data_IF_384574551125
#
_entry.id   IF_384574551125
#
_cell.length_a   1.000
_cell.length_b   1.000
_cell.length_c   1.000
_cell.angle_alpha   90.00
_cell.angle_beta   90.00
_cell.angle_gamma   90.00
#
_symmetry.space_group_name_H-M   'P 1'
#
loop_
_entity.id
_entity.type
_entity.pdbx_description
1 polymer ?
#
# COMPACT_ATOMS: atom_id res chain seq x y z
N UNK A 1 -6.74 -24.59 32.32
CA UNK A 1 -5.46 -24.78 32.20
C UNK A 1 -5.46 -24.17 30.72
N UNK A 2 -5.67 -22.61 30.80
CA UNK A 2 -5.36 -21.52 29.39
C UNK A 2 -3.54 -22.05 28.85
N UNK A 3 -4.21 -22.85 27.87
CA UNK A 3 -2.66 -22.83 27.05
C UNK A 3 -2.27 -22.10 26.36
N UNK A 4 -1.13 -22.11 26.33
CA UNK A 4 0.07 -20.83 26.03
C UNK A 4 -0.54 -19.60 25.63
N UNK A 5 -0.70 -18.89 26.84
CA UNK A 5 -1.06 -16.97 26.86
C UNK A 5 -2.74 -17.01 26.04
N UNK A 6 -3.48 -17.84 25.78
CA UNK A 6 -4.67 -17.24 25.16
C UNK A 6 -5.76 -17.91 26.65
N UNK A 7 -6.10 -16.67 26.59
CA UNK A 7 -7.44 -16.38 27.97
C UNK A 7 -8.71 -16.40 27.07
N UNK A 8 -9.80 -17.27 27.31
CA UNK A 8 -11.57 -16.74 26.81
C UNK A 8 -11.82 -15.98 28.05
N UNK A 9 -12.70 -15.02 27.62
CA UNK A 9 -13.18 -14.14 27.75
C UNK A 9 -14.93 -13.99 27.88
N UNK A 10 -16.02 -13.72 28.32
CA UNK A 10 -15.66 -13.58 29.91
C UNK A 10 -15.98 -15.05 30.53
N UNK A 11 -15.16 -14.62 31.81
CA UNK A 11 -14.63 -15.47 32.45
C UNK A 11 -14.30 -14.47 34.33
N UNK A 12 -15.64 -14.96 34.95
CA UNK A 12 -15.34 -13.92 35.95
C UNK A 12 -14.74 -14.40 37.13
N UNK A 13 -13.55 -15.58 36.82
CA UNK A 13 -12.60 -15.72 38.20
C UNK A 13 -11.06 -14.96 37.61
N UNK A 14 -11.56 -14.29 36.24
CA UNK A 14 -10.17 -13.52 35.88
C UNK A 14 -10.20 -11.52 36.07
N UNK A 15 -10.32 -11.50 36.87
CA UNK A 15 -10.28 -10.24 37.34
C UNK A 15 -9.41 -9.06 36.49
N UNK A 16 -8.40 -9.88 36.84
CA UNK A 16 -6.66 -8.99 36.69
C UNK A 16 -6.04 -9.64 35.53
N UNK A 17 -5.23 -9.34 34.10
CA UNK A 17 -4.82 -9.67 33.47
C UNK A 17 -3.53 -9.50 33.55
N UNK A 18 -2.25 -9.73 33.61
CA UNK A 18 -0.77 -9.50 33.82
C UNK A 18 0.10 -9.70 32.93
N UNK A 19 0.59 -8.96 32.12
CA UNK A 19 1.84 -9.33 31.19
C UNK A 19 3.06 -9.07 31.51
N UNK A 20 4.10 -10.09 31.03
CA UNK A 20 5.69 -9.46 31.74
C UNK A 20 6.55 -9.44 31.00
N UNK A 21 7.68 -9.04 31.30
CA UNK A 21 8.59 -8.59 30.19
C UNK A 21 9.28 -9.93 29.43
N UNK A 22 9.00 -10.91 30.10
CA UNK A 22 10.02 -12.64 30.24
C UNK A 22 8.73 -12.74 28.64
N UNK A 23 9.72 -13.36 27.34
CA UNK A 23 9.37 -14.00 26.18
C UNK A 23 8.49 -14.89 26.29
N UNK A 24 7.97 -15.66 27.33
CA UNK A 24 6.70 -16.16 27.79
C UNK A 24 5.38 -15.76 27.92
N UNK A 25 5.41 -14.81 28.52
CA UNK A 25 4.67 -14.43 29.17
C UNK A 25 4.31 -12.31 28.61
N UNK A 26 5.24 -12.10 27.80
CA UNK A 26 5.00 -11.01 26.94
C UNK A 26 3.81 -10.43 26.12
N UNK A 27 2.87 -11.76 25.92
CA UNK A 27 1.90 -11.49 25.15
C UNK A 27 0.80 -12.54 25.40
N UNK A 28 -0.48 -12.06 25.53
CA UNK A 28 -1.58 -13.27 26.30
C UNK A 28 -2.52 -12.91 24.65
N UNK A 29 -3.29 -13.16 24.19
CA UNK A 29 -4.55 -13.33 23.33
C UNK A 29 -5.62 -13.57 24.66
N UNK A 30 -6.82 -12.05 24.31
CA UNK A 30 -7.97 -12.75 24.34
C UNK A 30 -8.71 -13.30 23.73
N UNK A 31 -9.93 -14.14 23.96
CA UNK A 31 -11.09 -14.64 23.09
C UNK A 31 -12.21 -14.71 23.88
N UNK A 32 -12.86 -13.66 23.07
CA UNK A 32 -13.98 -13.53 23.14
C UNK A 32 -15.09 -14.76 22.47
N UNK A 33 -15.85 -15.37 23.33
CA UNK A 33 -16.16 -16.83 23.37
C UNK A 33 -17.72 -16.87 23.97
N UNK A 34 -18.74 -17.82 23.76
CA UNK A 34 -19.93 -17.63 24.80
C UNK A 34 -19.49 -18.97 25.73
N UNK A 35 -19.44 -18.25 27.17
CA UNK A 35 -19.22 -18.62 28.50
C UNK A 35 -20.19 -19.20 29.21
N UNK A 36 -19.83 -19.64 30.15
CA UNK A 36 -21.51 -20.14 31.54
C UNK A 36 -21.34 -18.97 31.93
N UNK A 37 -20.66 -18.12 32.11
CA UNK A 37 -20.67 -16.92 32.74
C UNK A 37 -21.30 -15.70 31.54
N UNK A 38 -21.26 -16.00 30.13
CA UNK A 38 -22.11 -14.93 29.36
C UNK A 38 -22.51 -15.96 28.45
N UNK A 39 -23.88 -16.68 28.37
CA UNK A 39 -24.35 -17.55 27.38
C UNK A 39 -25.00 -16.75 26.30
N UNK A 40 -25.15 -17.34 25.73
CA UNK A 40 -26.30 -16.68 24.33
C UNK A 40 -27.75 -16.53 24.74
N UNK A 41 -28.38 -15.92 25.54
CA UNK A 41 -29.14 -15.58 26.08
C UNK A 41 -29.63 -13.96 25.44
N UNK A 42 -31.03 -14.22 25.17
CA UNK A 42 -31.25 -12.78 24.04
C UNK A 42 -31.93 -11.93 24.43
N UNK A 43 -31.91 -11.73 26.33
CA UNK A 43 -32.63 -10.58 27.36
C UNK A 43 -31.64 -10.64 27.87
N UNK A 44 -30.26 -11.37 28.20
CA UNK A 44 -29.68 -10.79 29.31
C UNK A 44 -28.27 -10.29 28.83
N UNK A 45 -27.72 -8.84 29.03
CA UNK A 45 -26.73 -7.92 28.38
C UNK A 45 -25.76 -8.47 29.61
N UNK A 46 -24.91 -9.35 28.62
CA UNK A 46 -23.21 -9.65 29.16
C UNK A 46 -22.32 -8.45 29.40
N UNK A 47 -22.32 -8.50 30.82
CA UNK A 47 -21.12 -6.88 30.93
C UNK A 47 -19.84 -7.93 31.96
N UNK A 48 -18.90 -7.71 31.04
CA UNK A 48 -17.49 -8.39 31.62
C UNK A 48 -16.28 -6.96 32.23
N UNK A 49 -16.01 -7.26 33.08
CA UNK A 49 -14.98 -5.73 33.24
C UNK A 49 -13.62 -6.81 33.90
N UNK A 50 -12.65 -6.43 33.32
CA UNK A 50 -11.09 -6.98 33.85
C UNK A 50 -9.75 -5.51 33.82
N UNK A 51 -8.96 -6.01 34.50
CA UNK A 51 -7.91 -5.17 34.66
C UNK A 51 -6.71 -5.72 33.81
N UNK A 52 -6.19 -5.08 32.84
CA UNK A 52 -5.04 -5.07 32.33
C UNK A 52 -3.95 -4.64 33.17
N UNK A 53 -2.70 -5.14 33.33
CA UNK A 53 -1.66 -4.78 33.50
C UNK A 53 -0.38 -5.22 33.15
N UNK A 54 0.70 -3.92 32.71
CA UNK A 54 1.95 -4.45 32.49
C UNK A 54 3.02 -4.12 33.72
N UNK A 55 4.06 -5.76 33.73
CA UNK A 55 4.38 -5.96 35.14
C UNK A 55 5.88 -5.85 34.68
N UNK A 56 6.54 -4.83 34.52
CA UNK A 56 8.25 -4.70 34.35
C UNK A 56 8.78 -3.54 34.93
N UNK A 57 9.72 -3.39 35.27
CA UNK A 57 10.78 -1.96 35.43
C UNK A 57 12.20 -1.84 35.03
N UNK A 58 12.42 -2.23 34.30
CA UNK A 58 13.61 -1.93 33.18
C UNK A 58 13.97 -0.50 34.05
N UNK A 59 15.38 -0.19 34.29
CA UNK A 59 15.89 1.43 34.50
C UNK A 59 14.96 2.52 35.53
N UNK A 60 14.13 1.89 36.01
CA UNK A 60 13.40 2.45 36.93
C UNK A 60 11.75 3.90 35.65
N UNK A 61 11.70 2.64 34.70
CA UNK A 61 10.72 3.54 33.97
C UNK A 61 9.73 2.47 34.15
N UNK A 62 8.07 2.83 33.90
CA UNK A 62 6.87 2.49 33.73
C UNK A 62 6.89 1.72 32.37
N UNK A 63 6.31 0.34 32.59
CA UNK A 63 6.19 -0.42 31.22
C UNK A 63 4.95 0.20 30.98
N UNK A 64 4.59 -0.25 29.76
CA UNK A 64 3.17 0.31 28.63
C UNK A 64 2.60 -1.01 28.31
N UNK A 65 1.15 -1.36 27.93
CA UNK A 65 0.87 -2.21 27.13
C UNK A 65 0.06 -1.74 25.99
N UNK A 66 0.29 -2.44 24.91
CA UNK A 66 0.31 -2.10 23.61
C UNK A 66 -1.04 -3.60 22.91
N UNK A 67 -2.23 -2.69 22.03
CA UNK A 67 -3.40 -3.79 21.77
C UNK A 67 -3.58 -3.72 20.65
N UNK A 68 -3.75 -5.03 20.24
CA UNK A 68 -4.10 -5.22 18.72
C UNK A 68 -5.13 -6.19 18.63
N UNK A 69 -6.42 -5.70 17.48
CA UNK A 69 -7.22 -6.70 17.20
C UNK A 69 -6.91 -7.48 16.05
N UNK A 70 -7.18 -9.24 16.58
CA UNK A 70 -6.27 -10.10 15.84
C UNK A 70 -7.67 -10.36 15.00
N UNK A 71 -8.65 -10.65 15.52
CA UNK A 71 -9.92 -10.84 14.70
C UNK A 71 -10.95 -9.98 15.54
N UNK A 72 -11.85 -9.74 14.21
CA UNK A 72 -12.82 -8.52 14.39
C UNK A 72 -13.61 -8.89 15.00
N UNK A 73 -14.81 -7.55 15.30
CA UNK A 73 -16.72 -8.01 15.75
C UNK A 73 -17.46 -8.81 14.56
N UNK A 74 -18.22 -9.78 14.24
CA UNK A 74 -19.05 -9.98 13.47
C UNK A 74 -19.76 -8.87 13.15
N UNK A 75 -20.60 -9.05 11.98
CA UNK A 75 -22.19 -8.64 11.70
C UNK A 75 -23.00 -9.59 12.40
N UNK A 76 -22.91 -10.16 12.93
CA UNK A 76 -23.79 -11.08 13.76
C UNK A 76 -24.08 -10.93 15.23
N UNK A 77 -23.43 -10.01 16.01
CA UNK A 77 -23.31 -10.16 16.95
C UNK A 77 -23.10 -8.46 17.75
N UNK A 78 -23.63 -7.92 18.67
CA UNK A 78 -23.33 -6.67 18.94
C UNK A 78 -22.41 -6.49 19.94
N UNK A 79 -21.59 -7.28 20.34
CA UNK A 79 -19.88 -7.13 21.14
C UNK A 79 -19.12 -6.46 20.53
N UNK A 80 -18.73 -5.51 22.01
CA UNK A 80 -17.64 -4.66 21.54
C UNK A 80 -16.62 -4.92 22.90
N UNK A 81 -15.54 -4.64 22.87
CA UNK A 81 -14.13 -4.40 23.83
C UNK A 81 -14.17 -2.81 24.26
N UNK A 82 -14.37 -2.18 25.01
CA UNK A 82 -14.20 -0.83 25.47
C UNK A 82 -12.66 -0.92 26.78
N UNK A 83 -11.56 -0.10 25.96
CA UNK A 83 -10.52 -0.52 26.58
C UNK A 83 -10.85 1.16 27.10
N UNK A 84 -10.28 0.95 28.60
CA UNK A 84 -9.90 2.64 28.95
C UNK A 84 -8.96 2.86 29.76
N UNK A 85 -8.27 3.70 29.50
CA UNK A 85 -6.54 4.73 29.73
C UNK A 85 -7.82 5.38 30.63
N UNK A 86 -7.46 5.24 32.07
CA UNK A 86 -7.90 6.13 33.48
C UNK A 86 -7.01 7.63 32.99
N UNK A 87 -5.41 7.14 32.85
CA UNK A 87 -4.47 8.27 33.22
C UNK A 87 -4.40 9.35 31.73
N UNK A 88 -4.89 8.33 30.51
CA UNK A 88 -4.41 9.30 29.35
C UNK A 88 -5.65 10.27 28.88
N UNK A 89 -6.90 9.19 29.46
CA UNK A 89 -8.37 10.12 29.30
C UNK A 89 -8.80 9.59 28.20
N UNK A 90 -8.64 8.34 27.67
CA UNK A 90 -8.92 7.26 26.57
C UNK A 90 -9.50 6.30 26.66
N UNK A 91 -10.37 6.81 25.30
CA UNK A 91 -11.26 5.13 25.78
C UNK A 91 -11.10 4.51 24.25
N UNK A 92 -11.31 3.15 23.83
CA UNK A 92 -11.34 2.94 22.21
C UNK A 92 -12.05 1.95 22.30
N UNK A 93 -12.98 1.80 21.72
CA UNK A 93 -13.82 1.04 21.39
C UNK A 93 -13.53 0.17 20.13
N UNK A 94 -13.15 -1.38 20.50
CA UNK A 94 -13.11 -2.31 19.44
C UNK A 94 -14.00 -2.21 18.30
N UNK A 95 -15.07 -2.28 18.49
CA UNK A 95 -16.40 -2.10 17.39
C UNK A 95 -16.18 -1.18 16.54
N UNK A 96 -15.57 0.27 17.13
CA UNK A 96 -16.15 1.76 16.77
C UNK A 96 -14.41 2.11 15.90
N UNK A 97 -13.68 2.42 16.68
CA UNK A 97 -12.42 2.66 16.66
C UNK A 97 -11.30 1.92 16.28
N UNK A 98 -11.56 0.85 15.69
CA UNK A 98 -10.83 -0.15 14.86
C UNK A 98 -9.14 0.43 14.39
N UNK A 99 -9.74 1.76 14.04
CA UNK A 99 -9.14 2.61 12.95
C UNK A 99 -7.71 2.94 13.80
N UNK A 100 -7.91 2.74 15.13
CA UNK A 100 -6.71 3.63 16.04
C UNK A 100 -5.81 2.25 16.28
N UNK A 101 -6.14 0.92 16.29
CA UNK A 101 -5.42 -0.01 16.47
C UNK A 101 -4.28 -0.16 15.68
N UNK A 102 -2.96 -0.77 15.95
CA UNK A 102 -2.76 -1.01 17.45
C UNK A 102 -2.43 0.44 18.25
N UNK A 103 -3.19 0.26 19.48
CA UNK A 103 -2.88 1.70 20.30
C UNK A 103 -1.91 1.26 21.27
N UNK A 104 -1.07 2.22 21.92
CA UNK A 104 -0.12 2.06 23.83
C UNK A 104 -0.65 2.79 24.40
N UNK A 105 -1.16 2.11 25.57
CA UNK A 105 -1.37 2.95 27.04
C UNK A 105 0.22 3.75 27.45
N UNK A 106 -1.06 4.89 27.97
CA UNK A 106 -0.01 6.00 28.87
C UNK A 106 1.12 5.24 29.94
N UNK A 107 0.27 4.53 31.08
CA UNK A 107 0.12 3.60 31.86
C UNK A 107 0.28 2.54 31.76
N UNK A 108 0.95 1.69 32.78
CA UNK A 108 1.19 0.02 32.99
C UNK A 108 -0.37 -0.52 33.07
N UNK A 109 -1.22 0.40 33.00
CA UNK A 109 -2.69 0.03 33.40
C UNK A 109 -4.01 0.49 32.37
N UNK A 110 -4.90 -0.83 31.65
CA UNK A 110 -5.53 -0.49 31.36
C UNK A 110 -7.11 -1.18 31.46
N UNK A 111 -8.43 -0.42 31.93
CA UNK A 111 -9.78 -0.74 32.40
C UNK A 111 -10.31 -1.93 30.95
N UNK A 112 -10.56 -3.21 30.97
CA UNK A 112 -11.21 -3.71 29.44
C UNK A 112 -12.52 -3.84 30.13
N UNK A 113 -13.70 -3.20 29.66
CA UNK A 113 -14.81 -3.61 29.68
C UNK A 113 -16.08 -4.18 28.05
N UNK A 114 -15.73 -5.60 28.27
CA UNK A 114 -16.72 -6.67 27.26
C UNK A 114 -17.92 -6.54 27.66
N UNK A 115 -19.02 -6.26 26.48
CA UNK A 115 -20.23 -6.00 26.32
C UNK A 115 -20.93 -6.63 25.46
N UNK A 116 -22.30 -7.87 25.51
CA UNK A 116 -22.74 -8.38 24.72
C UNK A 116 -23.89 -8.43 24.85
N UNK A 117 -24.91 -8.19 24.12
CA UNK A 117 -26.85 -8.43 23.87
C UNK A 117 -26.97 -9.90 23.25
N UNK A 118 -26.52 -9.70 22.08
CA UNK A 118 -26.88 -10.83 21.23
C UNK A 118 -25.52 -11.20 20.27
N UNK A 119 -26.08 -12.40 19.49
CA UNK A 119 -24.70 -12.93 18.57
C UNK A 119 -23.85 -13.59 19.44
N UNK A 120 -23.23 -14.60 18.04
CA UNK A 120 -22.25 -14.99 18.49
C UNK A 120 -20.72 -14.62 18.55
N UNK A 121 -19.77 -14.46 19.52
CA UNK A 121 -18.66 -13.37 19.58
C UNK A 121 -17.62 -14.48 19.09
N UNK A 122 -17.04 -13.16 18.40
CA UNK A 122 -15.41 -13.74 17.58
C UNK A 122 -14.88 -12.76 17.97
N UNK A 123 -14.59 -11.91 18.41
CA UNK A 123 -13.42 -10.73 18.92
C UNK A 123 -12.26 -11.56 18.97
N UNK A 124 -11.12 -11.00 18.83
CA UNK A 124 -9.96 -11.78 19.01
C UNK A 124 -8.79 -10.43 19.48
N UNK A 125 -8.32 -10.38 21.22
CA UNK A 125 -7.53 -8.86 21.35
C UNK A 125 -6.44 -9.73 21.47
N UNK A 126 -4.97 -8.92 21.23
CA UNK A 126 -3.91 -9.46 21.41
C UNK A 126 -3.58 -8.07 22.48
N UNK A 127 -2.96 -8.83 23.78
CA UNK A 127 -2.23 -7.49 24.82
C UNK A 127 -0.55 -8.13 25.12
N UNK A 128 0.05 -7.24 24.93
CA UNK A 128 1.21 -7.02 24.92
C UNK A 128 2.62 -6.50 25.71
N UNK A 129 2.92 -6.68 26.46
CA UNK A 129 3.87 -6.12 27.06
C UNK A 129 5.01 -5.37 26.16
N UNK A 130 4.77 -4.06 26.57
CA UNK A 130 6.06 -3.19 25.94
C UNK A 130 7.05 -2.66 27.05
N UNK A 131 8.33 -2.51 26.72
CA UNK A 131 9.20 -1.78 27.46
C UNK A 131 9.09 -0.11 27.24
N UNK A 132 9.38 0.21 28.32
CA UNK A 132 10.06 2.15 28.23
C UNK A 132 10.83 2.35 26.93
N UNK A 133 11.52 1.65 26.55
CA UNK A 133 12.51 1.89 25.14
C UNK A 133 12.35 1.10 24.11
N UNK A 134 10.94 0.53 24.03
CA UNK A 134 10.85 -0.09 23.13
C UNK A 134 9.32 1.07 22.44
N UNK A 135 9.05 0.61 21.31
CA UNK A 135 7.91 1.43 20.77
C UNK A 135 7.61 0.79 19.98
N UNK A 136 6.06 1.27 19.63
CA UNK A 136 4.79 0.79 18.45
C UNK A 136 5.63 1.85 17.57
N UNK A 137 5.22 1.60 16.29
CA UNK A 137 5.82 2.48 14.82
C UNK A 137 4.57 1.52 14.01
N UNK A 138 4.22 2.22 13.18
CA UNK A 138 3.19 2.43 12.05
C UNK A 138 4.14 2.12 11.10
N UNK A 139 5.49 2.14 11.01
CA UNK A 139 6.45 2.00 9.89
C UNK A 139 6.89 0.93 10.06
N UNK A 140 6.77 0.12 9.01
CA UNK A 140 7.76 -1.61 8.97
C UNK A 140 8.66 -0.94 7.35
N UNK A 141 10.29 -1.02 8.42
CA UNK A 141 11.49 -0.81 7.90
C UNK A 141 12.07 -2.48 7.80
N UNK A 142 12.21 -2.62 6.99
CA UNK A 142 13.26 -3.49 6.45
C UNK A 142 14.52 -2.95 5.26
N UNK A 143 15.72 -3.54 6.39
CA UNK A 143 16.81 -3.34 5.92
C UNK A 143 18.25 -4.56 5.64
N UNK A 144 19.05 -4.13 4.68
CA UNK A 144 19.67 -5.37 4.02
C UNK A 144 19.58 -6.91 4.58
N UNK A 145 18.07 -7.25 4.52
CA UNK A 145 17.67 -8.68 4.71
C UNK A 145 17.40 -9.31 3.36
N UNK A 146 16.92 -10.77 3.37
CA UNK A 146 16.48 -11.73 2.09
C UNK A 146 15.01 -12.30 2.83
N UNK A 147 14.35 -11.96 1.65
CA UNK A 147 12.84 -12.49 2.01
C UNK A 147 12.75 -13.87 0.58
N UNK A 148 12.79 -14.90 0.77
CA UNK A 148 13.32 -16.02 0.09
C UNK A 148 12.43 -17.32 0.02
N UNK A 149 11.61 -17.63 -0.87
CA UNK A 149 10.99 -18.64 -1.16
C UNK A 149 9.57 -18.49 -0.09
N UNK A 150 8.94 -17.79 -0.10
CA UNK A 150 7.98 -17.54 0.71
C UNK A 150 6.50 -17.49 0.16
N UNK A 151 5.31 -18.09 0.54
CA UNK A 151 4.36 -17.90 -0.04
C UNK A 151 3.95 -16.70 -0.45
N UNK A 152 3.88 -15.55 0.74
CA UNK A 152 3.48 -14.28 0.43
C UNK A 152 4.77 -13.41 1.09
N UNK A 153 5.57 -13.13 0.20
CA UNK A 153 6.93 -12.22 0.49
C UNK A 153 6.64 -10.97 1.91
N UNK A 154 5.55 -10.33 1.24
CA UNK A 154 4.64 -8.63 1.84
C UNK A 154 3.63 -9.12 1.57
N UNK A 155 2.86 -9.29 2.33
CA UNK A 155 1.42 -8.78 1.99
C UNK A 155 1.03 -7.74 3.04
N UNK A 156 0.39 -6.51 3.03
CA UNK A 156 0.00 -5.29 3.50
C UNK A 156 -1.27 -4.84 3.53
N UNK A 157 -2.44 -5.24 4.48
CA UNK A 157 -3.41 -4.89 3.80
C UNK A 157 -4.10 -3.97 5.29
N UNK A 158 -4.02 -2.10 4.77
CA UNK A 158 -4.46 -1.41 5.00
C UNK A 158 -6.11 -0.91 5.00
N UNK A 159 -6.33 -1.09 5.94
CA UNK A 159 -8.09 -1.12 5.93
C UNK A 159 -8.44 0.25 5.99
N UNK A 160 -8.57 0.77 4.90
CA UNK A 160 -9.30 2.20 4.47
C UNK A 160 -11.14 1.39 4.20
N UNK A 161 -11.21 0.36 4.17
CA UNK A 161 -12.86 0.34 3.64
C UNK A 161 -13.90 -0.31 4.82
N UNK A 162 -13.89 0.55 6.01
CA UNK A 162 -15.11 -0.39 6.90
C UNK A 162 -15.98 0.60 6.85
N UNK A 163 -17.24 -0.15 6.54
CA UNK A 163 -18.77 0.41 7.09
C UNK A 163 -19.05 0.27 8.53
N UNK A 164 -19.28 1.35 9.14
CA UNK A 164 -20.16 0.86 10.23
C UNK A 164 -21.63 0.65 9.35
N UNK A 165 -22.20 -0.05 10.69
CA UNK A 165 -23.54 -0.45 10.84
C UNK A 165 -24.73 0.67 9.93
N UNK A 166 -23.96 2.52 10.58
CA UNK A 166 -25.03 3.15 9.92
C UNK A 166 -24.32 3.85 8.71
N UNK A 167 -23.56 2.76 7.04
CA UNK A 167 -23.08 2.86 6.34
C UNK A 167 -21.96 4.33 6.41
N UNK A 168 -21.68 4.41 7.64
CA UNK A 168 -20.64 5.61 7.24
C UNK A 168 -19.13 5.01 6.99
N UNK A 169 -18.34 5.44 5.83
CA UNK A 169 -16.91 5.10 6.15
C UNK A 169 -16.05 5.50 6.50
N UNK A 170 -14.92 4.32 7.54
CA UNK A 170 -13.96 5.07 8.28
C UNK A 170 -13.16 5.08 7.93
N UNK A 171 -12.27 6.68 7.73
CA UNK A 171 -11.15 6.94 6.60
C UNK A 171 -10.15 6.92 7.97
N UNK A 172 -8.78 5.98 7.25
CA UNK A 172 -7.31 5.72 8.58
C UNK A 172 -7.01 7.20 8.36
N UNK A 173 -7.14 8.04 9.10
CA UNK A 173 -6.12 9.43 9.13
C UNK A 173 -4.75 9.29 9.84
N UNK A 174 -3.76 8.17 9.47
CA UNK A 174 -2.60 7.98 9.83
C UNK A 174 -1.48 8.24 8.75
N UNK A 175 -0.02 8.43 9.42
CA UNK A 175 0.88 8.26 8.93
C UNK A 175 1.48 6.63 8.63
N UNK A 176 1.59 6.33 7.75
CA UNK A 176 2.17 4.87 8.05
C UNK A 176 3.24 5.36 6.76
N UNK A 177 3.99 3.95 6.86
CA UNK A 177 5.43 3.68 5.83
C UNK A 177 5.96 2.69 5.88
N UNK A 178 5.66 1.88 4.47
CA UNK A 178 7.03 0.66 4.25
C UNK A 178 7.95 0.97 3.23
N UNK A 179 8.82 0.94 4.59
CA UNK A 179 10.67 0.96 4.11
C UNK A 179 11.02 -0.20 3.57
N UNK A 180 11.63 -0.23 2.61
CA UNK A 180 12.31 -1.70 1.83
C UNK A 180 13.73 -0.63 1.65
N UNK A 181 15.05 -1.47 2.11
CA UNK A 181 15.86 -0.80 1.79
C UNK A 181 17.26 -1.84 1.50
N UNK A 182 17.77 -2.38 0.42
CA UNK A 182 18.56 -2.98 -0.03
C UNK A 182 17.99 -4.60 0.68
N UNK A 183 16.75 -4.77 0.27
CA UNK A 183 16.34 -6.14 0.56
C UNK A 183 16.18 -6.69 -0.90
N UNK A 184 16.56 -8.42 -0.52
CA UNK A 184 16.26 -9.27 -1.62
C UNK A 184 14.87 -9.81 -1.48
N UNK A 185 14.10 -9.92 -2.50
CA UNK A 185 12.70 -10.71 -2.19
C UNK A 185 12.61 -11.69 -3.82
N UNK A 186 13.04 -12.54 -3.81
CA UNK A 186 13.69 -14.02 -4.66
C UNK A 186 12.39 -15.52 -4.14
N UNK A 187 12.39 -15.35 -5.34
CA UNK A 187 11.66 -17.08 -5.44
C UNK A 187 10.32 -16.94 -5.04
N UNK A 188 9.59 -15.99 -4.63
CA UNK A 188 8.28 -15.92 -3.53
C UNK A 188 7.33 -15.94 -4.21
N UNK A 189 6.02 -16.62 -4.15
CA UNK A 189 5.17 -17.00 -5.09
C UNK A 189 4.16 -15.78 -4.09
N UNK A 190 2.96 -15.53 -4.93
CA UNK A 190 1.60 -14.53 -4.52
C UNK A 190 1.65 -13.60 -3.36
N UNK A 191 3.39 -12.72 -4.30
CA UNK A 191 4.14 -12.03 -3.03
C UNK A 191 3.37 -10.04 -3.81
N UNK A 192 2.22 -9.85 -3.22
CA UNK A 192 1.41 -8.71 -3.88
C UNK A 192 2.05 -7.79 -2.34
N UNK A 193 2.17 -6.85 -2.84
CA UNK A 193 2.25 -5.69 -2.20
C UNK A 193 1.46 -4.49 -1.98
N UNK A 194 0.13 -4.99 -1.33
CA UNK A 194 -0.98 -3.89 -1.48
C UNK A 194 -1.09 -3.14 -0.39
N UNK A 195 -0.62 -1.63 -0.56
CA UNK A 195 -0.97 -0.48 -0.06
C UNK A 195 -2.30 0.31 -0.20
N UNK A 196 -3.44 0.05 1.02
CA UNK A 196 -4.69 0.78 0.43
C UNK A 196 -4.25 2.37 1.73
N UNK A 197 -4.45 3.13 0.98
CA UNK A 197 -3.92 4.33 1.98
C UNK A 197 -4.70 5.43 1.96
N UNK A 198 -5.99 5.67 2.59
CA UNK A 198 -5.95 6.86 3.44
C UNK A 198 -5.49 7.97 4.04
N UNK A 199 -4.37 8.17 3.39
CA UNK A 199 -3.54 9.48 3.92
C UNK A 199 -4.11 10.60 4.13
N UNK A 200 -4.81 11.52 4.82
CA UNK A 200 -5.24 12.82 4.75
C UNK A 200 -4.38 13.75 5.32
N UNK A 201 -3.19 13.49 6.34
CA UNK A 201 -2.34 14.51 6.44
C UNK A 201 -1.05 14.05 5.78
N UNK A 202 -0.39 14.60 5.02
CA UNK A 202 0.62 14.90 4.68
C UNK A 202 1.67 15.58 5.59
N UNK A 203 2.57 14.92 6.36
CA UNK A 203 3.79 16.01 6.95
C UNK A 203 5.18 15.71 5.72
N UNK A 204 5.40 16.80 5.05
CA UNK A 204 6.41 17.15 4.37
C UNK A 204 7.26 16.16 4.69
N UNK A 205 8.37 15.51 3.63
CA UNK A 205 9.04 14.11 3.75
C UNK A 205 8.97 12.89 4.37
N UNK A 206 7.21 12.60 4.42
CA UNK A 206 6.93 11.48 4.96
C UNK A 206 6.25 10.46 4.13
N UNK A 207 7.58 9.70 3.21
CA UNK A 207 7.03 8.83 2.04
C UNK A 207 5.60 7.73 2.48
N UNK A 208 4.92 7.12 1.92
CA UNK A 208 3.51 5.97 2.41
C UNK A 208 4.49 4.60 2.04
N UNK A 209 5.23 4.80 0.94
CA UNK A 209 6.39 3.68 0.35
C UNK A 209 7.72 3.92 0.19
N UNK A 210 8.52 3.73 0.63
CA UNK A 210 10.32 3.93 0.16
C UNK A 210 10.53 2.45 -0.08
N UNK A 211 10.68 2.36 -1.23
CA UNK A 211 11.42 1.20 -1.79
C UNK A 211 12.74 1.48 -3.11
N UNK A 212 13.83 1.37 -1.93
CA UNK A 212 15.35 2.03 -2.65
C UNK A 212 16.57 0.82 -2.38
N UNK A 213 17.05 0.33 -3.75
CA UNK A 213 18.07 -0.53 -3.93
C UNK A 213 17.80 -2.13 -3.59
N UNK A 214 16.56 -2.06 -3.69
CA UNK A 214 16.01 -3.87 -3.23
C UNK A 214 16.00 -4.50 -4.99
N UNK A 215 15.94 -5.49 -4.76
CA UNK A 215 16.22 -6.68 -5.43
C UNK A 215 15.03 -7.71 -5.74
N UNK A 216 13.65 -7.39 -6.83
CA UNK A 216 12.79 -7.99 -7.03
C UNK A 216 13.02 -9.75 -8.07
N UNK A 217 13.39 -10.81 -7.29
CA UNK A 217 13.67 -11.39 -8.88
C UNK A 217 12.69 -12.77 -8.60
N UNK A 218 12.23 -13.39 -9.94
CA UNK A 218 11.52 -14.97 -10.29
C UNK A 218 10.55 -14.57 -8.76
N UNK A 219 9.69 -13.94 -8.89
CA UNK A 219 8.56 -13.83 -8.28
C UNK A 219 7.50 -13.76 -9.11
N UNK A 220 6.65 -15.06 -8.47
CA UNK A 220 5.10 -15.35 -9.08
C UNK A 220 4.34 -14.72 -8.64
N UNK A 221 2.65 -14.18 -9.74
CA UNK A 221 1.90 -13.59 -8.66
C UNK A 221 2.62 -11.81 -8.13
N UNK A 222 3.71 -11.37 -8.71
CA UNK A 222 4.19 -10.30 -7.82
C UNK A 222 3.56 -9.06 -8.79
N UNK A 223 3.31 -8.55 -7.57
CA UNK A 223 2.55 -6.80 -8.19
C UNK A 223 2.85 -6.08 -6.70
N UNK A 224 2.99 -4.73 -6.79
CA UNK A 224 3.04 -3.65 -6.38
C UNK A 224 1.94 -2.72 -6.77
N UNK A 225 1.27 -2.46 -5.62
CA UNK A 225 -0.48 -2.45 -6.04
C UNK A 225 -0.34 -1.15 -4.14
N UNK A 226 -0.53 0.20 -5.19
CA UNK A 226 -0.50 1.17 -4.17
C UNK A 226 -1.65 2.16 -4.78
N UNK A 227 -2.85 2.14 -3.82
CA UNK A 227 -4.28 2.41 -3.98
C UNK A 227 -5.05 3.66 -2.66
N UNK A 228 -5.37 4.46 -2.77
CA UNK A 228 -6.11 5.43 -2.02
C UNK A 228 -5.78 7.12 -1.78
N UNK A 229 -5.77 7.97 -0.87
CA UNK A 229 -5.58 9.12 -1.01
C UNK A 229 -4.11 9.44 -1.39
N UNK A 230 -4.34 10.97 -1.53
CA UNK A 230 -2.74 11.30 -1.44
C UNK A 230 -1.44 10.63 -1.10
N UNK A 231 -0.66 10.54 -1.18
CA UNK A 231 0.69 9.77 -1.22
C UNK A 231 1.80 10.06 -1.86
N UNK A 232 2.92 10.53 -0.66
CA UNK A 232 4.23 9.98 -1.16
C UNK A 232 4.74 8.69 -2.06
N UNK A 233 5.49 8.52 -2.92
CA UNK A 233 6.48 7.45 -3.09
C UNK A 233 7.25 7.45 -3.85
N UNK A 234 7.81 6.68 -3.39
CA UNK A 234 9.37 6.39 -3.79
C UNK A 234 10.11 5.45 -4.20
N UNK A 235 9.82 5.32 -5.21
CA UNK A 235 10.64 3.32 -5.88
C UNK A 235 12.15 4.62 -6.55
N UNK A 236 13.13 3.46 -5.88
CA UNK A 236 14.38 3.90 -6.35
C UNK A 236 15.63 2.99 -6.55
N UNK A 237 16.41 3.08 -7.60
CA UNK A 237 17.49 2.55 -7.47
C UNK A 237 17.03 1.11 -7.37
N UNK A 238 16.24 0.51 -7.72
CA UNK A 238 15.43 -1.26 -7.64
C UNK A 238 15.84 -1.80 -9.16
N UNK A 239 15.80 -3.14 -8.62
CA UNK A 239 15.85 -4.05 -9.58
C UNK A 239 14.58 -5.41 -9.66
N UNK A 240 13.88 -5.62 -10.99
CA UNK A 240 13.14 -6.26 -11.17
C UNK A 240 13.66 -6.88 -12.18
N UNK A 241 13.82 -8.34 -12.25
CA UNK A 241 14.23 -9.33 -13.30
C UNK A 241 13.17 -10.52 -13.06
N UNK A 242 12.85 -10.89 -13.76
CA UNK A 242 11.83 -12.27 -14.31
C UNK A 242 10.71 -12.52 -13.61
N UNK A 243 9.71 -11.30 -13.17
CA UNK A 243 8.76 -11.62 -12.57
C UNK A 243 7.65 -11.32 -12.99
N UNK A 244 6.80 -12.53 -12.88
CA UNK A 244 5.66 -12.64 -13.36
C UNK A 244 4.39 -12.04 -12.15
N UNK A 245 3.56 -11.09 -12.90
CA UNK A 245 2.53 -9.96 -12.59
C UNK A 245 1.37 -10.97 -12.69
N UNK A 246 0.09 -10.60 -11.88
CA UNK A 246 -1.13 -11.05 -12.24
C UNK A 246 -1.85 -9.69 -13.28
N UNK A 247 -2.56 -10.62 -13.97
CA UNK A 247 -2.82 -9.85 -15.56
C UNK A 247 -3.67 -8.59 -15.26
N UNK A 248 -4.76 -8.11 -14.20
CA UNK A 248 -5.54 -7.81 -13.85
C UNK A 248 -5.02 -6.19 -12.91
N UNK A 249 -3.61 -6.27 -12.48
CA UNK A 249 -2.81 -5.66 -12.00
C UNK A 249 -1.67 -4.95 -12.15
N UNK A 250 -0.83 -5.95 -13.11
CA UNK A 250 0.04 -5.68 -14.06
C UNK A 250 1.57 -5.36 -12.49
N UNK A 251 2.40 -5.12 -12.68
CA UNK A 251 3.92 -5.21 -12.06
C UNK A 251 3.49 -3.86 -11.27
N UNK A 252 3.75 -2.98 -11.24
CA UNK A 252 3.40 -1.97 -10.73
C UNK A 252 2.14 -1.07 -10.59
N UNK A 253 1.07 -1.03 -9.83
CA UNK A 253 0.03 0.12 -10.38
C UNK A 253 -0.06 1.31 -8.98
N UNK A 254 -0.57 2.48 -9.52
CA UNK A 254 -0.48 3.44 -8.04
C UNK A 254 -2.29 3.98 -8.81
N UNK A 255 -3.03 3.87 -7.75
CA UNK A 255 -4.73 4.16 -7.63
C UNK A 255 -4.99 5.08 -6.87
N UNK A 256 -5.91 5.79 -6.95
CA UNK A 256 -6.59 6.61 -6.38
C UNK A 256 -6.53 8.14 -6.45
N UNK A 257 -6.44 8.62 -5.49
CA UNK A 257 -6.06 10.17 -5.44
C UNK A 257 -4.32 10.92 -6.02
N UNK A 258 -4.07 11.21 -6.16
CA UNK A 258 -2.91 12.07 -7.05
C UNK A 258 -1.36 11.10 -5.71
N UNK A 259 -0.88 11.15 -6.49
CA UNK A 259 1.10 10.60 -5.81
C UNK A 259 2.03 11.33 -6.35
N UNK A 260 2.39 12.10 -4.92
CA UNK A 260 3.85 12.61 -5.42
C UNK A 260 4.93 11.40 -5.83
N UNK A 261 4.95 11.09 -6.61
CA UNK A 261 5.70 10.38 -7.50
C UNK A 261 7.13 10.55 -7.55
N UNK A 262 8.29 9.37 -7.38
CA UNK A 262 9.68 9.18 -7.61
C UNK A 262 9.85 8.37 -8.04
N UNK A 263 9.76 7.92 -9.50
CA UNK A 263 10.36 6.41 -9.76
C UNK A 263 11.71 6.63 -10.70
N UNK A 264 12.46 6.49 -10.11
CA UNK A 264 14.20 6.56 -10.97
C UNK A 264 15.25 5.51 -10.94
N UNK A 265 16.04 5.57 -11.76
CA UNK A 265 16.69 4.67 -11.54
C UNK A 265 16.65 2.89 -10.79
N UNK A 266 15.21 2.43 -11.85
CA UNK A 266 14.94 1.55 -11.89
C UNK A 266 15.44 0.57 -12.95
N UNK A 267 15.33 -0.85 -12.68
CA UNK A 267 15.82 -1.57 -14.02
C UNK A 267 15.01 -2.76 -13.85
N UNK A 268 13.71 -2.88 -14.90
CA UNK A 268 12.43 -3.32 -15.24
C UNK A 268 13.43 -4.41 -16.55
N UNK A 269 13.82 -5.67 -16.11
CA UNK A 269 14.07 -6.10 -16.85
C UNK A 269 13.04 -7.84 -16.94
N UNK A 270 13.12 -8.71 -18.42
CA UNK A 270 12.64 -9.98 -18.71
C UNK A 270 10.98 -10.22 -17.84
N UNK A 271 10.31 -8.97 -17.30
CA UNK A 271 9.45 -9.49 -16.42
C UNK A 271 7.89 -9.72 -17.45
N UNK A 272 7.14 -10.43 -16.94
CA UNK A 272 5.91 -10.82 -17.21
C UNK A 272 4.50 -10.23 -16.93
N UNK A 273 3.76 -9.61 -17.71
CA UNK A 273 2.50 -9.09 -16.99
C UNK A 273 1.65 -7.97 -18.09
N UNK A 274 0.61 -7.52 -18.18
CA UNK A 274 0.20 -6.65 -18.87
C UNK A 274 0.67 -5.14 -18.63
N UNK A 275 1.10 -4.72 -18.03
CA UNK A 275 2.61 -3.36 -18.23
C UNK A 275 3.35 -3.52 -16.78
N UNK A 276 3.89 -2.72 -16.97
CA UNK A 276 5.38 -2.35 -15.84
C UNK A 276 5.32 -1.43 -14.63
N UNK A 277 4.85 -0.24 -15.41
CA UNK A 277 4.03 1.12 -14.66
C UNK A 277 2.63 1.27 -15.00
N UNK A 278 1.65 1.23 -13.68
CA UNK A 278 0.37 2.20 -14.43
C UNK A 278 -0.10 3.25 -13.68
N UNK A 279 -0.29 4.54 -13.54
CA UNK A 279 -0.76 5.55 -13.01
C UNK A 279 -2.36 5.98 -13.48
N UNK A 280 -3.36 5.76 -12.18
CA UNK A 280 -4.92 5.43 -12.42
C UNK A 280 -5.08 6.45 -11.36
N UNK A 281 -5.18 7.81 -11.48
CA UNK A 281 -5.60 8.80 -10.96
C UNK A 281 -7.20 9.70 -11.20
N UNK A 282 -8.13 8.91 -10.16
CA UNK A 282 -9.81 9.44 -10.60
C UNK A 282 -10.34 10.18 -9.82
N UNK A 283 -9.30 11.28 -9.07
CA UNK A 283 -10.07 12.43 -8.52
C UNK A 283 -8.56 13.45 -8.24
N UNK A 284 -9.26 14.75 -7.57
CA UNK A 284 -8.53 15.50 -7.34
C UNK A 284 -7.76 15.85 -5.85
N UNK A 285 -6.87 15.89 -5.54
CA UNK A 285 -6.55 16.64 -4.25
C UNK A 285 -7.14 17.55 -4.08
N UNK A 286 -7.30 18.24 -2.76
CA UNK A 286 -7.51 19.62 -2.39
C UNK A 286 -6.62 20.15 -2.26
N UNK A 287 -5.41 19.93 -2.93
CA UNK A 287 -4.20 20.72 -2.70
C UNK A 287 -3.26 21.04 -4.36
N UNK A 288 -2.56 21.66 -4.20
CA UNK A 288 -2.21 22.34 -5.92
C UNK A 288 -1.66 21.37 -6.61
N UNK A 289 -0.86 21.44 -7.73
CA UNK A 289 0.04 20.27 -8.31
C UNK A 289 0.46 19.61 -7.61
N UNK A 290 0.68 18.31 -8.09
CA UNK A 290 1.50 16.92 -7.45
C UNK A 290 2.35 16.71 -8.37
N UNK A 291 3.55 16.12 -7.81
CA UNK A 291 4.93 16.24 -8.92
C UNK A 291 4.83 14.79 -9.28
N UNK A 292 5.07 14.27 -9.61
CA UNK A 292 4.91 12.37 -10.96
C UNK A 292 6.07 12.45 -11.96
N UNK A 293 7.34 11.89 -11.35
CA UNK A 293 8.66 12.01 -11.97
C UNK A 293 8.89 10.41 -12.58
N UNK A 294 9.00 10.45 -13.68
CA UNK A 294 9.32 8.93 -14.07
C UNK A 294 10.77 9.27 -14.65
N UNK A 295 12.19 8.65 -14.31
CA UNK A 295 13.19 9.01 -15.28
C UNK A 295 13.90 8.42 -15.30
N UNK A 296 15.30 8.02 -15.50
CA UNK A 296 16.45 6.99 -15.46
C UNK A 296 16.13 5.93 -15.91
N UNK A 297 14.91 5.45 -15.65
CA UNK A 297 14.26 4.04 -15.44
C UNK A 297 15.21 2.95 -17.15
N UNK A 298 15.59 1.86 -16.62
CA UNK A 298 15.77 0.87 -17.85
C UNK A 298 14.54 -0.06 -18.11
N UNK A 299 13.11 -0.07 -18.91
CA UNK A 299 12.58 -0.91 -19.19
C UNK A 299 12.46 -2.11 -20.42
N UNK A 300 13.27 -3.09 -20.61
CA UNK A 300 13.79 -3.83 -21.20
C UNK A 300 13.20 -5.12 -21.28
N UNK A 301 12.77 -5.97 -22.17
CA UNK A 301 12.31 -7.21 -22.72
C UNK A 301 11.22 -7.45 -21.93
N UNK A 302 10.77 -6.33 -21.07
CA UNK A 302 9.27 -7.14 -20.46
C UNK A 302 8.44 -7.46 -21.42
N UNK A 303 7.27 -8.02 -21.38
CA UNK A 303 6.46 -8.60 -22.34
C UNK A 303 4.86 -9.28 -21.36
N UNK A 304 3.95 -9.13 -22.45
CA UNK A 304 2.97 -9.51 -22.24
C UNK A 304 2.71 -10.47 -23.36
N UNK A 305 2.36 -11.93 -23.39
CA UNK A 305 1.89 -12.28 -24.38
C UNK A 305 0.31 -13.00 -23.71
N UNK A 306 -0.80 -13.11 -25.03
CA UNK A 306 -2.06 -13.23 -24.64
C UNK A 306 -2.53 -13.54 -26.09
N UNK A 307 -3.13 -14.86 -26.24
CA UNK A 307 -3.73 -15.75 -26.92
C UNK A 307 -4.37 -15.06 -28.09
N UNK A 308 -4.31 -15.07 -28.98
CA UNK A 308 -4.73 -13.88 -30.78
C UNK A 308 -5.91 -13.85 -30.92
N UNK A 309 -7.00 -14.48 -30.25
CA UNK A 309 -8.22 -14.64 -30.34
C UNK A 309 -10.22 -13.97 -30.07
N UNK A 310 -9.10 -12.57 -29.55
CA UNK A 310 -10.18 -11.67 -28.97
C UNK A 310 -9.41 -10.12 -29.32
N UNK A 311 -9.98 -10.23 -30.85
CA UNK A 311 -9.22 -8.56 -31.08
C UNK A 311 -10.20 -7.82 -31.69
N UNK A 312 -10.96 -7.34 -30.39
CA UNK A 312 -12.08 -6.18 -30.62
C UNK A 312 -12.38 -5.35 -29.28
N UNK A 313 -11.09 -5.29 -29.08
CA UNK A 313 -11.26 -3.74 -27.67
C UNK A 313 -10.35 -3.41 -28.48
N UNK A 314 -11.06 -2.10 -28.57
CA UNK A 314 -10.17 -0.49 -28.53
C UNK A 314 -9.42 -0.04 -27.68
N UNK A 315 -9.16 -0.91 -26.76
CA UNK A 315 -8.26 -0.20 -25.49
C UNK A 315 -6.92 -1.20 -25.65
N UNK A 316 -5.57 -0.46 -25.28
CA UNK A 316 -4.64 -1.03 -24.87
C UNK A 316 -4.34 -2.03 -24.42
N UNK A 317 -4.16 -3.55 -24.51
CA UNK A 317 -4.24 -4.46 -23.56
C UNK A 317 -2.98 -4.63 -22.90
N UNK A 318 -1.92 -3.97 -23.68
CA UNK A 318 0.07 -4.11 -22.48
C UNK A 318 0.45 -2.80 -23.28
N UNK A 319 1.36 -2.46 -22.00
CA UNK A 319 2.03 -1.35 -22.13
C UNK A 319 3.47 -1.14 -21.15
N UNK A 320 4.16 -0.33 -21.53
CA UNK A 320 5.35 -0.30 -20.87
C UNK A 320 4.74 0.53 -19.35
N UNK A 321 4.49 2.08 -19.84
CA UNK A 321 4.12 3.03 -18.89
C UNK A 321 2.53 3.50 -18.92
N UNK A 322 1.84 3.29 -18.51
CA UNK A 322 0.65 4.27 -18.40
C UNK A 322 0.22 5.28 -17.26
N UNK A 323 -0.58 6.60 -17.89
CA UNK A 323 -0.39 7.30 -16.77
C UNK A 323 -2.44 7.93 -17.61
N UNK A 324 -2.72 7.64 -16.37
CA UNK A 324 -4.07 7.44 -16.42
C UNK A 324 -5.27 8.47 -15.42
N UNK A 325 -6.23 9.02 -15.84
CA UNK A 325 -6.66 10.05 -14.82
C UNK A 325 -6.29 11.42 -14.82
N UNK A 326 -6.55 12.02 -13.72
CA UNK A 326 -6.83 13.54 -13.68
C UNK A 326 -4.96 14.03 -13.63
N UNK A 327 -3.95 13.28 -13.21
CA UNK A 327 -2.71 14.19 -12.80
C UNK A 327 -1.68 13.68 -14.13
N UNK A 328 -0.96 14.86 -14.70
CA UNK A 328 0.05 13.89 -15.28
C UNK A 328 1.35 13.98 -14.73
N UNK A 329 2.40 13.16 -15.65
CA UNK A 329 3.58 12.81 -15.12
C UNK A 329 4.77 13.35 -16.32
N UNK A 330 5.91 13.65 -15.65
CA UNK A 330 6.82 13.76 -16.56
C UNK A 330 8.13 12.42 -16.35
N UNK A 331 8.17 12.25 -17.52
CA UNK A 331 8.40 10.74 -18.00
C UNK A 331 9.53 11.10 -19.13
N UNK A 332 10.96 11.38 -18.57
CA UNK A 332 12.15 11.09 -19.41
C UNK A 332 13.37 11.06 -18.81
N UNK A 333 14.34 10.67 -19.95
CA UNK A 333 15.57 10.30 -19.38
C UNK A 333 15.25 8.40 -19.41
N UNK A 334 14.40 8.30 -19.88
CA UNK A 334 14.18 6.49 -19.80
C UNK A 334 15.09 5.70 -21.04
N UNK A 335 15.15 4.42 -20.54
CA UNK A 335 15.03 3.83 -21.51
C UNK A 335 14.12 2.85 -22.14
N UNK A 336 13.32 2.22 -23.11
CA UNK A 336 12.05 1.55 -23.13
C UNK A 336 12.43 1.06 -24.73
N UNK A 337 12.03 -0.42 -24.58
CA UNK A 337 12.27 -1.46 -25.39
C UNK A 337 12.04 -2.73 -25.14
N UNK A 338 10.34 -2.75 -25.91
CA UNK A 338 9.60 -3.77 -25.01
C UNK A 338 8.40 -4.37 -26.31
N UNK A 339 9.33 -5.23 -27.35
CA UNK A 339 8.66 -5.66 -28.36
C UNK A 339 7.41 -6.24 -28.13
N UNK A 340 7.07 -6.97 -26.97
CA UNK A 340 6.00 -7.66 -26.94
C UNK A 340 4.75 -6.75 -26.01
N UNK A 341 5.12 -5.39 -25.94
CA UNK A 341 3.41 -4.43 -25.53
C UNK A 341 3.61 -4.34 -26.55
N UNK A 342 1.95 -3.85 -26.85
CA UNK A 342 0.82 -2.99 -27.83
C UNK A 342 1.43 -1.58 -27.70
N UNK A 343 2.02 -1.02 -26.35
CA UNK A 343 2.69 0.15 -26.69
C UNK A 343 3.94 0.47 -25.76
N UNK A 344 4.88 1.23 -25.78
CA UNK A 344 5.80 1.63 -24.85
C UNK A 344 4.85 2.25 -23.97
N UNK A 345 4.05 3.90 -24.13
CA UNK A 345 3.50 4.85 -23.36
C UNK A 345 2.21 4.98 -23.36
N UNK A 346 1.41 5.49 -22.71
CA UNK A 346 0.28 5.70 -22.85
C UNK A 346 -0.08 6.90 -21.95
N UNK A 347 -0.58 8.00 -22.85
CA UNK A 347 -0.33 9.68 -22.17
C UNK A 347 -2.24 9.87 -21.94
N UNK A 348 -2.85 8.87 -20.86
CA UNK A 348 -4.07 8.55 -21.21
C UNK A 348 -4.75 9.64 -19.92
N UNK A 349 -4.19 10.32 -19.36
CA UNK A 349 -4.36 11.72 -18.67
C UNK A 349 -5.45 12.76 -19.11
N UNK A 350 -6.52 12.96 -18.26
CA UNK A 350 -7.70 14.07 -18.84
C UNK A 350 -7.43 15.16 -17.84
N UNK A 351 -6.79 16.15 -18.80
CA UNK A 351 -6.62 17.60 -18.33
C UNK A 351 -7.95 18.66 -18.27
N UNK A 352 -8.04 19.31 -17.42
CA UNK A 352 -8.68 20.50 -17.73
C UNK A 352 -9.03 21.39 -18.73
N UNK A 353 -7.62 21.42 -18.89
CA UNK A 353 -6.87 22.68 -20.13
C UNK A 353 -6.44 22.02 -21.03
N UNK A 354 -6.99 22.18 -22.33
CA UNK A 354 -6.65 21.28 -23.34
C UNK A 354 -5.44 21.89 -23.94
N UNK A 355 -4.84 22.82 -23.25
CA UNK A 355 -3.30 22.94 -23.79
C UNK A 355 -2.30 22.44 -22.73
N UNK A 356 -2.71 20.80 -21.85
CA UNK A 356 -2.05 20.44 -21.19
C UNK A 356 -1.25 19.21 -21.88
N UNK A 357 -0.32 19.35 -21.81
CA UNK A 357 0.71 17.93 -22.21
C UNK A 357 1.39 17.44 -21.09
N UNK A 358 1.74 15.84 -21.88
CA UNK A 358 2.40 14.97 -21.10
C UNK A 358 4.05 15.19 -21.86
N UNK A 359 4.82 15.71 -20.65
CA UNK A 359 6.54 15.87 -21.49
C UNK A 359 6.90 14.49 -21.13
N UNK A 360 7.20 13.93 -22.67
CA UNK A 360 7.83 12.70 -22.57
C UNK A 360 9.18 12.43 -23.31
N UNK A 361 9.98 14.02 -23.06
CA UNK A 361 10.99 13.83 -23.79
C UNK A 361 12.42 13.17 -23.54
N UNK A 362 13.17 13.33 -23.96
CA UNK A 362 14.38 12.79 -24.28
C UNK A 362 14.60 11.27 -23.62
N UNK A 363 13.48 10.34 -24.29
CA UNK A 363 13.73 8.82 -23.81
C UNK A 363 14.02 8.40 -25.22
N UNK A 364 14.24 6.95 -25.11
CA UNK A 364 14.88 6.35 -25.63
C UNK A 364 13.99 5.29 -26.71
N UNK A 365 13.21 4.86 -27.15
CA UNK A 365 12.53 4.43 -27.41
C UNK A 365 12.74 2.52 -27.92
N UNK A 366 13.58 2.54 -27.76
CA UNK A 366 14.30 1.09 -28.54
C UNK A 366 14.56 1.34 -30.50
N UNK A 367 14.14 2.48 -30.54
CA UNK A 367 14.25 3.11 -32.35
C UNK A 367 14.57 4.13 -32.60
N UNK A 368 15.12 4.45 -33.53
CA UNK A 368 15.07 6.12 -34.00
C UNK A 368 14.15 6.85 -34.88
N UNK A 369 13.48 6.05 -35.08
CA UNK A 369 12.31 6.75 -36.33
C UNK A 369 10.99 6.75 -35.71
N UNK A 370 10.72 8.43 -35.88
CA UNK A 370 9.97 8.97 -35.59
C UNK A 370 8.81 8.14 -35.63
N UNK A 371 8.25 8.00 -37.18
CA UNK A 371 7.16 7.28 -37.60
C UNK A 371 7.00 5.72 -36.71
N UNK A 372 7.51 5.00 -35.90
CA UNK A 372 8.04 3.77 -35.22
C UNK A 372 7.54 4.35 -34.12
N UNK A 373 7.89 5.58 -33.37
CA UNK A 373 7.92 6.26 -31.62
C UNK A 373 6.15 6.20 -32.02
N UNK A 374 5.87 7.12 -32.38
CA UNK A 374 4.72 8.06 -32.82
C UNK A 374 3.50 6.11 -32.65
N UNK A 375 3.60 5.50 -33.35
CA UNK A 375 2.96 3.89 -33.05
C UNK A 375 2.89 3.31 -32.06
N UNK A 376 4.44 3.37 -31.14
CA UNK A 376 4.61 3.02 -29.86
C UNK A 376 3.88 3.41 -28.85
N UNK A 377 3.33 5.21 -28.79
CA UNK A 377 3.11 6.24 -28.03
C UNK A 377 1.35 6.09 -28.32
N UNK A 378 0.55 5.64 -27.26
CA UNK A 378 -1.11 6.07 -27.14
C UNK A 378 -1.38 7.42 -26.60
N UNK A 379 -2.07 8.32 -27.37
CA UNK A 379 -2.01 9.66 -26.86
C UNK A 379 -3.66 10.31 -27.68
N UNK A 380 -3.32 11.87 -27.64
CA UNK A 380 -4.77 12.48 -27.57
C UNK A 380 -4.93 11.68 -29.42
N UNK A 381 -4.03 11.54 -30.25
CA UNK A 381 -4.37 11.40 -31.98
C UNK A 381 -4.92 9.83 -32.25
N UNK A 382 -4.56 9.15 -31.02
CA UNK A 382 -5.06 7.83 -30.53
C UNK A 382 -7.08 7.64 -30.23
N UNK A 383 -7.05 8.72 -29.31
CA UNK A 383 -8.16 9.11 -28.44
C UNK A 383 -8.14 10.14 -27.85
N UNK A 384 -9.06 11.34 -28.50
CA UNK A 384 -9.53 12.38 -28.40
C UNK A 384 -9.56 13.37 -26.79
N UNK A 385 -9.36 12.14 -25.91
CA UNK A 385 -9.94 12.48 -24.68
C UNK A 385 -8.36 12.44 -23.72
N UNK A 386 -7.66 12.32 -24.15
CA UNK A 386 -6.41 12.06 -23.83
C UNK A 386 -5.36 13.38 -23.85
N UNK A 387 -4.06 13.62 -23.39
CA UNK A 387 -3.50 13.96 -23.32
C UNK A 387 -2.30 14.45 -24.56
N UNK A 388 -2.00 15.19 -25.09
CA UNK A 388 -0.72 14.87 -26.18
C UNK A 388 0.48 14.86 -26.04
N UNK A 389 1.55 13.90 -25.84
CA UNK A 389 2.15 13.06 -25.58
C UNK A 389 3.67 14.21 -26.37
N UNK A 390 4.03 15.05 -25.65
CA UNK A 390 5.84 15.57 -26.23
C UNK A 390 6.34 14.54 -26.13
N UNK A 391 6.90 13.60 -27.33
CA UNK A 391 8.54 13.03 -27.17
C UNK A 391 9.67 13.58 -27.79
N UNK A 392 9.95 14.57 -28.40
CA UNK A 392 10.86 15.13 -29.01
C UNK A 392 11.22 16.66 -28.29
N UNK A 393 12.12 16.49 -28.30
CA UNK A 393 13.53 15.72 -28.74
C UNK A 393 13.27 14.53 -27.80
N UNK A 394 13.79 13.57 -28.33
CA UNK A 394 13.98 11.88 -27.91
C UNK A 394 15.99 11.34 -28.30
N UNK A 395 16.38 10.48 -27.98
CA UNK A 395 17.66 9.73 -28.24
C UNK A 395 17.64 9.07 -29.43
N UNK A 396 18.39 9.06 -29.80
CA UNK A 396 18.87 8.13 -31.12
C UNK A 396 19.41 6.92 -31.34
N UNK A 397 20.00 7.01 -30.34
CA UNK A 397 20.99 5.56 -29.51
C UNK A 397 20.87 5.65 -28.25
N UNK A 398 20.90 4.05 -27.99
CA UNK A 398 21.09 3.22 -26.77
C UNK A 398 23.03 3.95 -26.00
N UNK A 399 23.06 4.98 -26.58
CA UNK A 399 24.27 5.74 -25.97
C UNK A 399 23.62 7.42 -25.33
N UNK A 400 22.85 7.46 -25.57
CA UNK A 400 21.62 9.02 -25.11
C UNK A 400 22.62 9.92 -26.01
N UNK A 401 22.64 9.74 -27.55
CA UNK A 401 22.41 10.95 -28.72
C UNK A 401 21.18 11.27 -28.82
N UNK A 402 20.83 12.45 -28.98
CA UNK A 402 20.20 12.70 -29.00
C UNK A 402 20.05 13.96 -30.18
N UNK A 403 18.26 13.08 -31.26
CA UNK A 403 18.37 13.80 -32.18
C UNK A 403 18.56 15.48 -33.27
N UNK A 404 19.55 14.98 -33.76
CA UNK A 404 20.65 16.73 -33.89
C UNK A 404 19.68 17.27 -35.33
N UNK A 405 18.43 16.61 -35.60
CA UNK A 405 17.56 17.88 -36.69
C UNK A 405 16.74 18.60 -35.71
N UNK A 406 16.61 18.46 -34.47
CA UNK A 406 15.72 19.13 -33.36
C UNK A 406 15.74 20.65 -34.06
N UNK A 407 14.60 21.26 -35.11
CA UNK A 407 13.97 22.40 -35.17
C UNK A 407 12.84 22.65 -33.44
N UNK A 408 13.49 24.17 -32.93
CA UNK A 408 12.58 23.98 -32.26
C UNK A 408 11.45 24.70 -32.92
N UNK A 409 9.82 23.82 -32.49
CA UNK A 409 8.35 24.20 -33.06
C UNK A 409 8.49 25.70 -32.81
N UNK A 410 8.59 26.82 -33.46
CA UNK A 410 7.57 27.94 -33.98
C UNK A 410 6.36 27.39 -32.87
N UNK A 411 6.31 28.45 -31.71
CA UNK A 411 4.62 28.55 -30.89
C UNK A 411 3.73 28.66 -31.76
N UNK A 412 3.09 28.09 -32.55
CA UNK A 412 1.79 28.96 -33.51
C UNK A 412 0.95 28.73 -32.48
N UNK A 413 0.53 29.88 -31.82
CA UNK A 413 -0.49 30.31 -30.64
C UNK A 413 -1.91 29.94 -31.75
N UNK A 414 -2.17 28.60 -31.71
CA UNK A 414 -3.82 28.94 -31.82
C UNK A 414 -4.29 29.19 -30.64
#
# INVERSE_FOLDING_TARGET
MEANNVFIIPNVNIDKLTVHESHLNQRKFLIAKATSDCPLALLDPCVYEMSLFASGHEYGLNSRLAIQVINRVNEESDEDIVLIDNIGKKNWSVRSDLIHFPILSISNTLQLKYTRTYGKPSVIVLVLFLDAQEYLNRFVHVYQSEIISNQHAISSIHYSNWTTRNDNLLTRWAIEKLWFQKVNFINNTEAIIWIHSPQHVISNNTPLAKMTENRFENNTNFAIFLNGYYAFINISSNNFTNNNAPNEIGLITLKGMEKDLFFERNRLIYNHGCWMLKMDIRSHSLRDEVTAWIQYNYFMQNGFLRDTEEYVDMWPRSFTIGIFGSQLANIHFNRLRNILFDFELISGAKSADVKDTMNVTYNWWGVANEAEIYQRIFDFDDWNIFTLAMFNPFYVTEENFISFWWKPENVVNY
#
